data_IF_049933869281
#
_entry.id   IF_049933869281
#
_cell.length_a   1.000
_cell.length_b   1.000
_cell.length_c   1.000
_cell.angle_alpha   90.00
_cell.angle_beta   90.00
_cell.angle_gamma   90.00
#
_symmetry.space_group_name_H-M   'P 1'
#
loop_
_entity.id
_entity.type
_entity.pdbx_description
1 polymer ?
#
# COMPACT_ATOMS: atom_id res chain seq x y z
N UNK A 1 11.11 -13.66 -5.88
CA UNK A 1 10.02 -14.01 -4.96
C UNK A 1 8.96 -13.59 -5.06
N UNK A 2 8.30 -12.21 -4.39
CA UNK A 2 7.38 -11.42 -4.66
C UNK A 2 6.27 -11.65 -5.65
N UNK A 3 6.83 -11.38 -6.77
CA UNK A 3 6.27 -11.72 -7.87
C UNK A 3 5.86 -13.03 -8.58
N UNK A 4 6.75 -13.57 -8.20
CA UNK A 4 6.72 -15.02 -8.48
C UNK A 4 5.83 -16.01 -7.70
N UNK A 5 5.46 -15.52 -6.36
CA UNK A 5 4.71 -15.90 -5.66
C UNK A 5 3.34 -15.55 -5.80
N UNK A 6 3.28 -14.45 -6.36
CA UNK A 6 2.11 -13.70 -7.25
C UNK A 6 1.21 -14.24 -8.21
N UNK A 7 2.37 -14.70 -9.15
CA UNK A 7 1.91 -14.87 -10.15
C UNK A 7 1.51 -16.74 -10.31
N UNK A 8 2.27 -17.74 -9.10
CA UNK A 8 1.89 -18.54 -9.00
C UNK A 8 0.71 -18.94 -8.47
N UNK A 9 -0.05 -18.10 -7.74
CA UNK A 9 -1.33 -18.39 -6.75
C UNK A 9 -2.32 -17.75 -8.13
N UNK A 10 -2.07 -16.68 -8.63
CA UNK A 10 -2.84 -16.42 -9.91
C UNK A 10 -3.63 -17.85 -10.86
N UNK A 11 -2.06 -18.17 -11.59
CA UNK A 11 -1.91 -19.09 -12.57
C UNK A 11 -2.82 -20.76 -11.65
N UNK A 12 -2.72 -20.69 -10.79
CA UNK A 12 -3.10 -21.98 -9.61
C UNK A 12 -4.61 -21.88 -9.54
N UNK A 13 -5.08 -20.58 -9.06
CA UNK A 13 -6.54 -19.88 -9.35
C UNK A 13 -7.01 -20.07 -10.78
N UNK A 14 -6.73 -19.85 -12.15
CA UNK A 14 -6.67 -20.11 -13.27
C UNK A 14 -6.98 -21.30 -13.15
N UNK A 15 -6.00 -22.49 -13.10
CA UNK A 15 -6.09 -23.56 -13.59
C UNK A 15 -7.04 -24.61 -12.22
N UNK A 16 -7.46 -23.95 -11.13
CA UNK A 16 -8.80 -24.25 -10.59
C UNK A 16 -9.87 -24.11 -11.25
N UNK A 17 -10.57 -22.90 -11.74
CA UNK A 17 -11.04 -22.41 -12.29
C UNK A 17 -11.74 -23.16 -14.00
N UNK A 18 -10.12 -23.50 -14.54
CA UNK A 18 -10.76 -24.67 -15.50
C UNK A 18 -10.93 -25.92 -14.63
N UNK A 19 -10.25 -26.37 -13.75
CA UNK A 19 -10.85 -27.70 -13.83
C UNK A 19 -12.71 -27.62 -13.11
N UNK A 20 -12.80 -26.56 -12.36
CA UNK A 20 -14.06 -26.45 -11.84
C UNK A 20 -15.06 -26.48 -12.64
N UNK A 21 -14.71 -25.45 -14.15
CA UNK A 21 -15.52 -25.58 -14.99
C UNK A 21 -15.88 -26.76 -15.53
N UNK A 22 -14.64 -27.74 -16.14
CA UNK A 22 -14.91 -28.97 -16.78
C UNK A 22 -15.73 -29.87 -15.98
N UNK A 23 -15.59 -29.73 -14.45
CA UNK A 23 -16.91 -31.07 -13.69
C UNK A 23 -18.14 -30.11 -13.88
N UNK A 24 -18.20 -28.38 -13.67
CA UNK A 24 -19.39 -28.08 -13.87
C UNK A 24 -20.22 -28.39 -15.51
N UNK A 25 -19.08 -28.84 -16.53
CA UNK A 25 -19.85 -29.05 -17.76
C UNK A 25 -20.30 -30.44 -17.77
N UNK A 26 -19.73 -31.34 -17.62
CA UNK A 26 -19.94 -32.90 -17.32
C UNK A 26 -21.13 -33.07 -16.44
N UNK A 27 -21.52 -32.49 -15.30
CA UNK A 27 -22.84 -32.34 -14.68
C UNK A 27 -24.03 -31.35 -15.34
N UNK A 28 -23.29 -30.91 -16.16
CA UNK A 28 -24.69 -29.88 -17.14
C UNK A 28 -25.38 -28.89 -16.29
N UNK A 29 -24.58 -28.67 -15.65
CA UNK A 29 -24.39 -27.26 -14.50
C UNK A 29 -23.26 -25.74 -15.14
N UNK A 30 -24.19 -24.96 -15.25
CA UNK A 30 -24.07 -23.44 -15.61
C UNK A 30 -22.00 -23.42 -14.73
N UNK A 31 -21.43 -22.56 -16.13
CA UNK A 31 -20.22 -22.18 -15.98
C UNK A 31 -19.89 -21.26 -14.64
N UNK A 32 -18.86 -21.54 -14.32
CA UNK A 32 -18.50 -19.83 -13.98
C UNK A 32 -18.03 -19.06 -14.62
N UNK A 33 -18.13 -17.80 -13.93
CA UNK A 33 -17.18 -16.55 -15.27
C UNK A 33 -15.54 -17.04 -15.23
N UNK A 34 -14.66 -16.30 -15.97
CA UNK A 34 -13.40 -16.75 -15.96
C UNK A 34 -12.70 -15.76 -14.59
N UNK A 35 -11.44 -16.03 -14.15
CA UNK A 35 -10.42 -15.28 -13.12
C UNK A 35 -10.66 -13.96 -13.54
N UNK A 36 -10.76 -13.08 -12.71
CA UNK A 36 -10.31 -11.36 -13.14
C UNK A 36 -8.54 -11.70 -12.67
N UNK A 37 -8.34 -11.09 -13.69
CA UNK A 37 -6.87 -11.44 -13.97
C UNK A 37 -6.41 -9.97 -12.75
N UNK A 38 -6.61 -9.07 -13.15
CA UNK A 38 -6.23 -7.70 -12.53
C UNK A 38 -6.30 -7.75 -11.06
N UNK A 39 -8.05 -8.00 -10.84
CA UNK A 39 -8.99 -8.48 -9.41
C UNK A 39 -7.79 -9.16 -8.69
N UNK A 40 -7.35 -10.51 -8.77
CA UNK A 40 -7.40 -11.30 -8.41
C UNK A 40 -5.41 -11.28 -8.27
N UNK A 41 -4.55 -10.56 -9.31
CA UNK A 41 -3.85 -10.55 -8.85
C UNK A 41 -3.45 -9.67 -7.95
N UNK A 42 -4.08 -7.91 -7.77
CA UNK A 42 -3.81 -7.58 -6.91
C UNK A 42 -4.28 -7.59 -5.37
N UNK A 43 -5.42 -8.88 -5.36
CA UNK A 43 -5.40 -9.35 -3.47
C UNK A 43 -4.06 -10.16 -3.24
N UNK A 44 -3.58 -11.68 -4.13
CA UNK A 44 -2.49 -11.90 -3.82
C UNK A 44 -1.55 -10.62 -3.87
N UNK A 45 -1.06 -10.10 -4.51
CA UNK A 45 -0.01 -9.14 -4.32
C UNK A 45 0.32 -8.56 -2.98
N UNK A 46 -1.28 -8.23 -2.59
CA UNK A 46 -1.59 -7.08 -1.11
C UNK A 46 -1.29 -7.99 -0.46
N UNK A 47 -1.71 -9.04 -0.10
CA UNK A 47 -1.06 -10.73 1.02
C UNK A 47 0.13 -10.62 0.50
N UNK A 48 0.76 -11.48 -0.01
CA UNK A 48 2.22 -11.31 -0.26
C UNK A 48 3.18 -10.05 0.27
N UNK A 49 2.89 -9.26 -0.29
CA UNK A 49 3.61 -7.81 0.29
C UNK A 49 3.46 -7.43 2.02
N UNK A 50 1.85 -7.72 2.07
CA UNK A 50 1.64 -7.65 3.58
C UNK A 50 2.33 -8.36 4.82
N UNK A 51 2.44 -9.71 4.23
CA UNK A 51 3.07 -10.96 4.84
C UNK A 51 4.49 -10.86 5.01
N UNK A 52 5.49 -10.19 4.04
CA UNK A 52 6.72 -9.75 3.86
C UNK A 52 7.25 -8.12 4.65
N UNK A 53 6.22 -7.63 4.73
CA UNK A 53 6.01 -6.49 5.29
C UNK A 53 5.80 -6.41 6.91
N UNK A 54 4.94 -7.29 7.40
CA UNK A 54 4.77 -8.13 8.50
C UNK A 54 6.03 -8.89 9.43
N UNK A 55 6.90 -9.59 8.42
CA UNK A 55 8.13 -9.98 8.93
C UNK A 55 9.10 -8.79 9.12
N UNK A 56 9.09 -7.75 8.55
CA UNK A 56 10.42 -6.83 8.50
C UNK A 56 10.03 -5.98 9.59
N UNK A 57 8.55 -5.61 9.96
CA UNK A 57 8.11 -4.55 11.04
C UNK A 57 7.83 -5.35 12.26
N UNK A 58 7.87 -7.10 12.80
CA UNK A 58 7.41 -7.04 13.93
C UNK A 58 8.76 -7.04 15.08
N UNK A 59 9.86 -6.85 14.61
CA UNK A 59 10.66 -6.35 15.56
C UNK A 59 10.64 -4.81 16.59
N UNK A 60 9.95 -4.22 16.08
CA UNK A 60 9.85 -2.81 15.99
C UNK A 60 7.93 -2.92 16.44
N UNK A 61 7.56 -3.71 16.05
CA UNK A 61 6.15 -3.69 16.27
C UNK A 61 5.41 -4.86 16.33
N UNK A 62 5.46 -5.84 17.44
CA UNK A 62 5.48 -7.09 18.13
C UNK A 62 3.57 -7.07 18.15
N UNK A 63 3.54 -8.34 17.10
CA UNK A 63 1.79 -8.48 16.53
C UNK A 63 1.13 -7.56 15.91
N UNK A 64 2.06 -7.02 14.90
CA UNK A 64 1.81 -6.36 13.64
C UNK A 64 0.89 -7.47 13.09
N UNK A 65 -0.35 -6.99 12.11
CA UNK A 65 -0.90 -7.84 11.34
C UNK A 65 -1.22 -7.48 10.07
N UNK A 66 -1.75 -7.90 9.25
CA UNK A 66 -1.97 -7.74 7.28
C UNK A 66 -2.69 -9.23 7.26
N UNK A 67 -3.37 -8.31 6.39
CA UNK A 67 -4.42 -9.60 5.28
C UNK A 67 -6.02 -8.92 6.07
N UNK A 68 -6.89 -7.81 5.59
CA UNK A 68 -7.53 -7.16 5.97
C UNK A 68 -8.28 -7.31 7.33
N UNK A 69 -7.17 -7.13 7.96
CA UNK A 69 -7.42 -6.75 9.60
C UNK A 69 -8.20 -5.52 10.06
N UNK A 70 -9.50 -6.36 10.87
CA UNK A 70 -10.75 -5.61 11.25
C UNK A 70 -9.89 -4.32 12.02
N UNK A 71 -10.39 -2.76 11.62
CA UNK A 71 -10.26 -2.41 12.30
C UNK A 71 -11.65 -1.50 12.81
N UNK A 72 -11.67 -0.65 14.00
CA UNK A 72 -13.08 0.32 14.40
C UNK A 72 -12.69 1.79 13.62
N UNK A 73 -13.50 1.64 12.86
CA UNK A 73 -13.21 3.60 12.19
C UNK A 73 -14.82 4.06 12.59
N UNK A 74 -14.70 5.26 12.00
CA UNK A 74 -15.95 6.47 12.85
C UNK A 74 -17.27 5.77 12.09
N UNK A 75 -17.38 5.54 10.35
CA UNK A 75 -18.07 4.85 10.13
C UNK A 75 -18.18 3.21 9.99
N UNK A 76 -17.93 3.00 10.71
CA UNK A 76 -17.86 1.30 11.07
C UNK A 76 -16.78 0.35 11.05
N UNK A 77 -16.51 -0.46 11.34
CA UNK A 77 -15.42 -1.23 10.83
C UNK A 77 -15.11 -1.50 9.39
N UNK A 78 -13.86 -0.78 9.54
CA UNK A 78 -13.12 -0.66 8.30
C UNK A 78 -11.70 -2.04 8.27
N UNK A 79 -11.55 -2.49 6.45
CA UNK A 79 -10.14 -3.32 6.83
C UNK A 79 -8.89 -2.80 6.35
N UNK A 80 -8.09 -2.75 6.98
CA UNK A 80 -6.88 -1.98 7.04
C UNK A 80 -5.63 -3.52 6.14
N UNK A 81 -5.12 -3.30 5.28
CA UNK A 81 -3.96 -4.06 4.46
C UNK A 81 -2.58 -4.47 5.71
N UNK A 82 -2.29 -3.30 6.77
CA UNK A 82 -1.06 -3.74 7.75
C UNK A 82 -1.60 -3.14 8.71
N UNK A 83 -1.66 -3.51 9.79
CA UNK A 83 -2.09 -2.81 11.08
C UNK A 83 -1.35 -2.97 12.41
N UNK A 84 -1.04 -2.79 13.23
CA UNK A 84 -0.39 -2.70 14.31
C UNK A 84 -1.41 -1.76 15.19
N UNK A 85 -1.54 -2.34 16.40
CA UNK A 85 -2.53 -1.79 17.50
C UNK A 85 -1.97 -2.36 19.15
N UNK A 86 -2.45 -1.36 19.93
CA UNK A 86 -2.25 -2.42 21.32
C UNK A 86 -3.68 -2.62 22.21
N UNK A 87 -3.57 -2.92 23.37
CA UNK A 87 -4.72 -2.81 23.86
C UNK A 87 -5.02 -1.12 24.60
N UNK A 88 -4.14 -0.55 25.00
CA UNK A 88 -3.69 0.87 25.39
C UNK A 88 -3.96 1.85 24.55
N UNK A 89 -3.29 1.68 23.53
CA UNK A 89 -3.63 2.88 22.71
C UNK A 89 -4.67 2.75 21.55
N UNK A 90 -5.07 1.76 21.38
CA UNK A 90 -5.71 1.11 20.28
C UNK A 90 -5.34 0.88 18.76
N UNK A 91 -5.64 1.52 17.68
CA UNK A 91 -4.57 1.32 16.62
C UNK A 91 -3.61 2.91 16.49
N UNK A 92 -2.13 1.90 16.40
CA UNK A 92 -1.09 2.86 16.41
C UNK A 92 -0.43 3.22 15.50
N UNK A 93 -0.49 2.01 14.44
CA UNK A 93 -0.01 1.97 12.75
C UNK A 93 -0.60 1.34 12.29
N UNK A 94 -0.88 1.86 10.69
CA UNK A 94 -1.16 1.24 9.92
C UNK A 94 -1.30 1.73 8.06
N UNK A 95 -1.14 0.25 7.57
CA UNK A 95 -0.99 0.63 6.29
C UNK A 95 -2.04 0.89 5.22
N UNK A 96 -2.49 1.39 4.17
CA UNK A 96 -3.22 1.10 3.34
C UNK A 96 -2.90 1.00 1.51
N UNK A 97 -2.72 0.10 0.89
CA UNK A 97 -2.20 -0.69 -0.03
C UNK A 97 -3.13 -0.55 -1.49
N UNK A 98 -2.83 0.41 -2.25
CA UNK A 98 -3.54 0.17 -3.59
C UNK A 98 -2.70 -0.28 -4.58
N UNK A 99 -3.12 -0.37 -5.26
CA UNK A 99 -2.09 -1.32 -6.82
C UNK A 99 -3.24 -1.06 -8.48
N UNK A 100 -1.97 -0.35 -9.38
CA UNK A 100 -2.72 -0.90 -10.60
C UNK A 100 -0.86 -1.88 -11.17
N UNK A 101 -1.71 -2.95 -11.66
CA UNK A 101 -0.32 -3.58 -11.89
C UNK A 101 -0.88 -4.00 -13.73
N UNK A 102 -1.64 -3.78 -13.78
CA UNK A 102 -1.53 -3.64 -15.74
C UNK A 102 -2.43 -2.60 -16.24
N UNK A 103 -2.02 -1.72 -16.88
CA UNK A 103 -2.20 -0.64 -18.01
C UNK A 103 -3.43 -0.68 -18.96
N UNK A 104 -3.93 0.00 -18.89
CA UNK A 104 -5.15 0.17 -20.33
C UNK A 104 -4.93 0.62 -21.44
N UNK A 105 -4.64 -0.42 -22.59
CA UNK A 105 -4.45 0.18 -23.70
C UNK A 105 -4.36 -1.48 -24.79
N UNK A 106 -4.32 -1.31 -26.20
CA UNK A 106 -3.49 -2.22 -26.88
C UNK A 106 -1.96 -2.57 -26.97
N UNK A 107 -1.07 -3.36 -26.83
CA UNK A 107 0.34 -3.48 -26.93
C UNK A 107 1.28 -2.17 -27.26
N UNK A 108 2.07 -1.77 -26.29
CA UNK A 108 2.60 -0.73 -26.54
C UNK A 108 2.41 0.54 -25.77
N UNK A 109 1.23 0.78 -25.83
CA UNK A 109 1.18 2.53 -25.29
C UNK A 109 -0.31 2.08 -23.83
N UNK A 110 0.22 1.15 -23.20
CA UNK A 110 -0.30 0.92 -21.89
C UNK A 110 -0.17 1.97 -20.59
N UNK A 111 -1.29 3.18 -20.30
CA UNK A 111 -1.22 3.68 -19.33
C UNK A 111 -1.58 2.85 -18.34
N UNK A 112 -1.11 3.39 -16.65
CA UNK A 112 -1.58 3.38 -15.82
C UNK A 112 -2.11 4.43 -15.18
N UNK A 113 -3.02 5.26 -15.16
CA UNK A 113 -3.82 5.92 -14.54
C UNK A 113 -5.59 5.86 -14.04
N UNK A 114 -5.49 4.46 -14.78
CA UNK A 114 -6.39 3.69 -14.55
C UNK A 114 -7.23 3.90 -12.81
N UNK A 115 -8.24 3.95 -12.36
CA UNK A 115 -8.58 4.54 -10.81
C UNK A 115 -7.50 5.36 -10.39
N UNK A 116 -6.87 6.08 -10.46
CA UNK A 116 -5.98 7.33 -9.87
C UNK A 116 -7.41 8.72 -9.49
N UNK A 117 -8.15 8.72 -9.96
CA UNK A 117 -9.38 9.38 -9.09
C UNK A 117 -10.34 8.43 -7.73
N UNK A 118 -10.38 7.04 -8.52
CA UNK A 118 -10.61 5.95 -7.19
C UNK A 118 -10.29 6.14 -6.64
N UNK A 119 -9.08 5.78 -6.31
CA UNK A 119 -7.93 4.86 -5.24
C UNK A 119 -7.79 6.28 -4.30
N UNK A 120 -7.61 7.85 -4.81
CA UNK A 120 -7.47 8.96 -4.19
C UNK A 120 -8.52 8.84 -3.21
N UNK A 121 -10.11 9.05 -3.57
CA UNK A 121 -11.28 9.11 -3.00
C UNK A 121 -11.31 7.87 -1.67
N UNK A 122 -10.60 6.48 -1.99
CA UNK A 122 -10.97 5.57 -1.22
C UNK A 122 -9.74 6.07 -0.16
N UNK A 123 -8.71 6.24 -0.44
CA UNK A 123 -7.43 6.95 0.47
C UNK A 123 -8.32 7.66 1.41
N UNK A 124 -8.51 8.98 0.86
CA UNK A 124 -9.66 10.34 1.79
C UNK A 124 -10.08 9.87 2.92
N UNK A 125 -11.05 8.68 2.26
CA UNK A 125 -12.02 8.26 3.02
C UNK A 125 -11.47 7.45 4.08
N UNK A 126 -10.57 6.62 3.73
CA UNK A 126 -9.62 5.58 4.79
C UNK A 126 -9.19 6.63 5.43
N UNK A 127 -8.33 7.40 5.57
CA UNK A 127 -7.72 8.24 6.29
C UNK A 127 -8.80 8.92 7.55
N UNK A 128 -9.32 9.65 6.33
CA UNK A 128 -10.65 10.21 7.72
C UNK A 128 -11.28 9.62 8.24
N UNK A 129 -11.41 8.16 7.78
CA UNK A 129 -12.44 7.27 8.75
C UNK A 129 -11.71 7.02 9.99
N UNK A 130 -10.59 6.94 10.01
CA UNK A 130 -8.98 6.65 11.16
C UNK A 130 -8.49 6.76 12.16
N UNK A 131 -8.38 8.78 11.55
CA UNK A 131 -7.97 9.69 12.50
C UNK A 131 -9.29 10.00 13.09
N UNK A 132 -10.58 10.60 12.58
CA UNK A 132 -11.29 11.13 13.64
C UNK A 132 -11.85 10.01 14.42
N UNK A 133 -11.23 8.77 14.66
CA UNK A 133 -11.44 7.58 15.23
C UNK A 133 -10.50 7.05 16.47
N UNK A 134 -9.25 7.10 15.41
CA UNK A 134 -7.86 7.18 16.18
C UNK A 134 -7.17 8.30 16.19
N UNK A 135 -7.21 9.68 16.34
CA UNK A 135 -6.28 10.91 15.90
C UNK A 135 -4.61 10.59 16.49
N UNK A 136 -4.29 9.75 16.73
CA UNK A 136 -2.61 9.37 17.18
C UNK A 136 -2.26 8.40 16.58
N UNK A 137 -3.35 7.67 15.87
CA UNK A 137 -2.92 6.65 14.43
C UNK A 137 -1.65 7.04 13.56
N UNK A 138 -0.75 6.71 13.38
CA UNK A 138 -0.24 6.40 12.46
C UNK A 138 -0.65 6.20 11.07
N UNK A 139 -0.77 6.64 10.09
CA UNK A 139 -1.67 5.71 8.47
C UNK A 139 -0.88 6.24 7.66
N UNK A 140 0.20 5.27 7.00
CA UNK A 140 0.90 5.46 5.57
C UNK A 140 0.21 5.02 4.45
N UNK A 141 -0.14 5.49 3.35
CA UNK A 141 -1.05 5.12 2.03
C UNK A 141 0.43 4.61 1.27
N UNK A 142 0.28 3.32 0.52
CA UNK A 142 1.29 2.99 -0.44
C UNK A 142 0.57 2.48 -1.49
N UNK A 143 1.06 3.02 -2.76
CA UNK A 143 0.39 2.94 -3.88
C UNK A 143 1.52 1.98 -4.85
N UNK A 144 1.05 0.79 -5.57
CA UNK A 144 2.34 -0.05 -6.13
C UNK A 144 1.77 -0.13 -7.77
N UNK A 145 3.18 0.43 -8.36
CA UNK A 145 2.70 0.63 -9.52
C UNK A 145 4.56 -0.21 -10.52
N UNK A 146 3.80 -0.61 -11.63
CA UNK A 146 4.92 -1.15 -12.56
C UNK A 146 5.86 -0.28 -12.79
N UNK A 147 7.50 -0.07 -13.28
CA UNK A 147 8.38 0.84 -13.72
C UNK A 147 7.81 1.18 -15.24
N UNK A 148 7.12 0.58 -15.93
CA UNK A 148 6.60 0.66 -17.07
C UNK A 148 5.65 1.90 -16.84
N UNK A 149 5.17 2.44 -15.98
CA UNK A 149 4.40 3.13 -15.44
C UNK A 149 5.07 4.66 -15.74
N UNK A 150 6.74 4.87 -15.48
CA UNK A 150 7.45 5.74 -15.63
C UNK A 150 7.72 6.22 -16.89
N UNK A 151 7.31 5.47 -17.72
CA UNK A 151 7.88 5.48 -18.81
C UNK A 151 6.50 5.68 -20.32
N UNK A 152 5.53 5.62 -19.81
CA UNK A 152 4.28 5.31 -20.83
C UNK A 152 4.09 6.54 -21.32
N UNK A 153 4.00 7.82 -20.89
CA UNK A 153 3.84 9.14 -21.74
C UNK A 153 4.80 10.26 -21.39
N UNK A 154 4.91 11.62 -21.93
CA UNK A 154 5.68 12.33 -21.52
C UNK A 154 5.35 13.16 -20.63
N UNK A 155 4.24 12.97 -19.76
CA UNK A 155 3.86 13.19 -18.19
C UNK A 155 3.55 11.23 -17.71
N UNK A 156 4.80 10.81 -17.10
CA UNK A 156 4.06 9.38 -17.12
C UNK A 156 3.34 9.47 -16.12
N UNK A 157 2.33 8.03 -16.06
CA UNK A 157 1.22 7.70 -14.67
C UNK A 157 1.98 8.36 -13.43
N UNK A 158 3.01 7.70 -13.55
CA UNK A 158 4.07 7.37 -12.84
C UNK A 158 4.01 8.94 -11.78
N UNK A 159 4.08 10.22 -12.96
CA UNK A 159 4.21 11.42 -12.06
C UNK A 159 2.72 11.95 -12.02
N UNK A 160 2.06 11.57 -12.51
CA UNK A 160 0.40 12.08 -12.72
C UNK A 160 0.13 11.16 -11.48
N UNK A 161 0.67 10.11 -11.03
CA UNK A 161 0.08 9.48 -9.37
C UNK A 161 1.07 10.27 -8.39
N UNK A 162 2.11 10.51 -8.49
CA UNK A 162 2.86 11.66 -7.28
C UNK A 162 1.83 12.96 -6.86
N UNK A 163 1.48 13.60 -7.92
CA UNK A 163 0.70 14.77 -8.30
C UNK A 163 -0.43 14.99 -7.84
N UNK A 164 -1.08 13.90 -7.09
CA UNK A 164 -2.41 13.80 -7.07
C UNK A 164 -2.54 13.10 -5.36
N UNK A 165 -0.98 12.30 -5.91
CA UNK A 165 -0.80 11.61 -3.85
C UNK A 165 -0.36 13.32 -2.86
N UNK A 166 0.27 13.94 -3.50
CA UNK A 166 1.07 15.32 -3.07
C UNK A 166 -0.14 15.58 -1.91
N UNK A 167 -1.40 15.70 -2.31
CA UNK A 167 -2.27 16.34 -1.31
C UNK A 167 -2.74 15.65 -0.68
N UNK A 168 -2.15 14.28 -0.12
CA UNK A 168 -2.57 13.40 0.85
C UNK A 168 -1.52 13.56 1.99
N UNK A 169 -0.35 13.87 1.99
CA UNK A 169 0.79 13.76 2.68
C UNK A 169 0.40 15.02 3.84
N UNK A 170 2.01 14.36 4.63
CA UNK A 170 1.91 15.85 5.58
C UNK A 170 0.94 16.05 6.72
N UNK A 171 0.31 15.06 7.00
CA UNK A 171 -0.66 15.07 8.71
C UNK A 171 0.39 14.98 9.69
N UNK A 172 0.89 15.72 10.42
CA UNK A 172 1.90 15.72 11.67
C UNK A 172 1.29 15.56 13.00
N UNK A 173 0.04 16.16 13.21
CA UNK A 173 -0.01 16.76 14.70
C UNK A 173 -1.89 15.76 14.25
N UNK A 174 -2.36 16.10 15.12
CA UNK A 174 -3.53 15.40 15.24
C UNK A 174 -4.78 15.81 15.13
N UNK A 175 -4.51 17.46 14.92
CA UNK A 175 -5.61 18.70 14.86
C UNK A 175 -5.56 18.76 12.69
N UNK A 176 -4.32 18.45 12.75
CA UNK A 176 -4.74 18.57 11.10
C UNK A 176 -5.63 18.01 10.77
N UNK A 177 -5.11 18.30 8.96
CA UNK A 177 -6.59 17.61 8.37
C UNK A 177 -6.81 16.44 8.02
N UNK A 178 -7.74 15.55 8.96
CA UNK A 178 -7.87 14.21 8.99
C UNK A 178 -7.93 13.28 7.32
N UNK A 179 -8.37 13.64 6.17
CA UNK A 179 -7.94 13.05 5.48
C UNK A 179 -6.39 13.09 4.55
N UNK A 180 -5.41 13.67 5.03
CA UNK A 180 -4.40 13.56 5.32
C UNK A 180 -3.03 12.08 5.90
N UNK A 181 -2.27 11.69 5.06
CA UNK A 181 -1.51 10.77 6.06
C UNK A 181 -0.23 11.26 6.46
N UNK A 182 0.31 10.76 7.38
CA UNK A 182 1.73 11.17 7.94
C UNK A 182 2.41 10.62 6.55
N UNK A 183 2.33 9.56 6.06
CA UNK A 183 3.38 9.08 4.79
C UNK A 183 2.32 8.38 3.68
N UNK A 184 3.00 8.58 2.21
CA UNK A 184 2.69 8.51 0.94
C UNK A 184 3.91 8.09 0.53
N UNK A 185 3.59 6.67 0.31
CA UNK A 185 4.07 6.25 -0.94
C UNK A 185 3.92 5.60 -2.05
N UNK A 186 4.94 5.33 -3.71
CA UNK A 186 4.67 4.83 -4.05
C UNK A 186 5.66 3.89 -4.79
N UNK A 187 4.96 2.62 -4.47
CA UNK A 187 6.35 1.33 -4.72
C UNK A 187 6.32 0.59 -5.77
N UNK A 188 7.36 1.10 -6.70
CA UNK A 188 7.86 0.98 -8.00
C UNK A 188 8.37 -0.63 -8.02
N UNK A 189 8.11 -1.48 -8.78
CA UNK A 189 8.47 -2.67 -9.13
C UNK A 189 9.00 -3.42 -10.82
N UNK A 190 9.83 -3.83 -11.24
CA UNK A 190 10.01 -4.59 -12.40
C UNK A 190 8.90 -5.62 -12.17
N UNK A 191 8.15 -5.89 -13.27
CA UNK A 191 7.20 -7.19 -13.51
C UNK A 191 8.16 -8.77 -13.75
N UNK A 192 9.34 -8.40 -14.14
CA UNK A 192 9.86 -9.55 -14.17
C UNK A 192 10.76 -10.14 -12.56
N UNK A 193 10.44 -8.93 -11.22
CA UNK A 193 10.95 -9.83 -10.29
C UNK A 193 12.08 -9.25 -9.70
N UNK A 194 13.06 -8.28 -10.82
CA UNK A 194 14.57 -8.43 -10.35
C UNK A 194 14.80 -6.57 -9.92
N UNK A 195 13.31 -6.14 -9.69
CA UNK A 195 13.88 -4.91 -8.84
C UNK A 195 12.33 -4.44 -8.02
N UNK A 196 12.75 -3.83 -7.11
CA UNK A 196 11.74 -3.18 -6.07
C UNK A 196 12.02 -2.59 -5.43
N UNK A 197 11.45 -0.85 -4.94
CA UNK A 197 11.45 -0.34 -4.13
C UNK A 197 10.68 0.93 -4.08
N UNK A 198 10.92 1.91 -2.76
CA UNK A 198 9.47 2.94 -2.64
C UNK A 198 9.80 4.39 -2.82
N UNK A 199 9.39 4.81 -3.36
CA UNK A 199 9.31 6.67 -3.82
C UNK A 199 8.44 7.18 -2.54
N UNK A 200 9.15 7.99 -2.05
CA UNK A 200 8.42 8.86 -0.69
C UNK A 200 7.80 9.98 -1.36
N UNK A 201 6.36 10.00 -1.73
CA UNK A 201 5.90 11.34 -2.23
C UNK A 201 6.44 12.67 -1.29
N UNK A 202 6.86 13.73 -1.88
CA UNK A 202 7.11 14.69 -1.39
C UNK A 202 8.26 14.78 0.04
N UNK A 203 9.06 13.18 -0.66
CA UNK A 203 10.90 13.19 0.20
C UNK A 203 11.74 13.98 -0.41
N UNK A 204 12.82 13.69 -0.22
CA UNK A 204 14.02 14.27 -0.46
C UNK A 204 14.26 13.87 -2.14
N UNK A 205 13.87 12.70 -3.02
CA UNK A 205 13.90 12.61 -4.08
C UNK A 205 12.48 13.53 -4.77
N UNK A 206 13.60 14.16 -5.60
CA UNK A 206 12.27 14.48 -6.67
C UNK A 206 11.57 14.13 -7.61
N UNK A 207 9.92 13.64 -8.15
CA UNK A 207 9.54 13.33 -9.17
C UNK A 207 9.80 13.53 -10.26
N UNK A 208 10.68 12.84 -11.46
CA UNK A 208 10.60 12.92 -12.74
C UNK A 208 9.50 13.62 -13.21
N UNK A 209 9.11 13.97 -14.22
CA UNK A 209 7.89 14.10 -15.19
C UNK A 209 7.81 12.97 -16.01
N UNK A 210 8.90 12.47 -16.54
CA UNK A 210 8.61 10.80 -17.18
C UNK A 210 10.88 10.42 -16.78
N UNK A 211 10.19 8.66 -16.71
CA UNK A 211 11.79 7.92 -16.12
C UNK A 211 11.39 8.11 -15.34
N UNK A 212 12.68 6.57 -14.79
CA UNK A 212 12.23 6.40 -13.33
C UNK A 212 12.89 7.52 -11.72
N UNK A 213 12.33 7.75 -10.96
CA UNK A 213 13.47 8.18 -10.08
C UNK A 213 14.86 7.76 -9.85
N UNK A 214 15.20 8.73 -8.99
CA UNK A 214 17.19 8.89 -8.97
C UNK A 214 17.71 7.39 -7.95
N UNK A 215 16.34 6.99 -7.32
CA UNK A 215 16.63 6.09 -6.10
C UNK A 215 15.31 6.28 -5.78
N UNK A 216 15.27 4.77 -5.08
CA UNK A 216 14.39 4.81 -4.23
C UNK A 216 14.73 4.07 -3.14
N UNK A 217 13.65 4.07 -1.74
CA UNK A 217 14.45 3.89 -0.43
C UNK A 217 13.82 1.89 -0.64
N UNK A 218 14.53 1.36 -0.15
CA UNK A 218 14.84 -0.15 0.20
C UNK A 218 13.11 0.17 1.50
N UNK A 219 13.06 -1.63 1.24
CA UNK A 219 12.34 -2.02 2.29
C UNK A 219 12.56 -1.64 3.95
N UNK A 220 13.59 -1.77 4.05
CA UNK A 220 14.67 -1.34 5.18
C UNK A 220 14.26 0.20 5.75
N UNK A 221 14.54 0.72 4.82
CA UNK A 221 14.30 2.09 4.75
C UNK A 221 12.79 2.46 4.81
N UNK A 222 12.13 2.27 4.19
CA UNK A 222 10.32 2.18 4.16
C UNK A 222 10.23 1.99 6.04
N UNK A 223 10.40 0.61 6.11
CA UNK A 223 10.05 -0.05 8.00
C UNK A 223 10.73 1.27 8.56
N UNK A 224 12.27 1.99 8.27
CA UNK A 224 12.65 3.03 9.55
C UNK A 224 11.70 4.65 9.20
N UNK A 225 11.30 4.67 8.34
CA UNK A 225 10.52 5.69 7.77
C UNK A 225 9.49 5.31 8.87
N UNK A 226 8.32 4.39 8.89
CA UNK A 226 7.45 4.22 9.48
C UNK A 226 7.64 4.15 11.12
N UNK A 227 8.72 3.64 11.34
CA UNK A 227 9.18 3.77 12.66
C UNK A 227 9.22 5.18 13.13
N UNK A 228 10.13 5.59 12.51
CA UNK A 228 10.53 7.44 13.06
C UNK A 228 9.35 8.23 12.95
N UNK A 229 8.77 7.59 12.40
CA UNK A 229 7.26 8.85 11.98
C UNK A 229 6.06 8.22 13.53
N UNK A 230 6.16 6.97 13.61
CA UNK A 230 5.16 6.77 14.75
C UNK A 230 5.52 6.74 16.22
N UNK A 231 7.03 6.65 16.09
CA UNK A 231 8.14 7.20 17.45
C UNK A 231 7.79 8.74 17.42
N UNK A 232 7.54 9.16 16.86
CA UNK A 232 7.57 10.81 16.63
C UNK A 232 5.98 11.26 17.48
N UNK A 233 5.02 10.49 16.60
CA UNK A 233 3.96 10.47 17.20
C UNK A 233 3.47 10.25 18.56
N UNK A 234 4.33 8.99 18.97
CA UNK A 234 3.73 8.16 20.21
C UNK A 234 4.90 8.05 21.19
N UNK A 235 5.70 8.45 20.61
CA UNK A 235 7.25 7.88 21.71
C UNK A 235 7.59 9.17 22.58
N UNK A 236 6.63 10.12 22.94
CA UNK A 236 6.99 11.12 24.00
C UNK A 236 7.26 10.65 25.31
N UNK A 237 8.59 9.99 25.15
CA UNK A 237 9.13 9.75 26.48
C UNK A 237 9.48 10.93 27.42
N UNK A 238 8.84 10.47 29.00
CA UNK A 238 8.82 11.95 29.76
C UNK A 238 10.48 11.82 30.26
N UNK A 239 10.93 12.88 30.47
CA UNK A 239 12.23 13.04 30.60
C UNK A 239 11.93 14.10 32.14
N UNK A 240 12.66 14.16 33.13
CA UNK A 240 12.47 15.18 33.87
C UNK A 240 14.00 15.72 33.33
N UNK A 241 13.69 17.52 33.74
CA UNK A 241 15.20 18.37 33.53
C UNK A 241 16.55 17.95 34.06
N UNK A 242 17.20 17.39 33.08
CA UNK A 242 18.36 17.52 32.94
C UNK A 242 18.72 15.78 32.42
N UNK A 243 17.73 14.74 32.85
CA UNK A 243 17.84 13.65 32.26
C UNK A 243 18.34 13.64 30.02
N UNK A 244 18.89 13.26 29.68
CA UNK A 244 19.07 12.82 28.21
C UNK A 244 18.48 11.49 27.96
N UNK A 245 17.67 12.70 26.75
CA UNK A 245 16.70 11.34 25.89
C UNK A 245 16.94 10.49 25.33
N UNK A 246 18.52 9.91 25.05
CA UNK A 246 19.60 8.88 24.21
C UNK A 246 20.16 8.01 24.60
N UNK A 247 20.25 8.22 26.55
CA UNK A 247 21.22 7.33 27.47
C UNK A 247 21.09 5.95 27.35
#
# INVERSE_FOLDING_TARGET
MLLERTRFDLEKAKAKRIWENERRRQAGQRLKPDVNEQLSFAIYFAKHMGAQLVTALEPYFPGVRSGEVPSLAVRGPKRLDLSYSTPEAGLGLACSFKSVHFGEGRQGDAKFTHNLKRNDEELRVEATSHHLRQPYAVLAAVVFLPFESCEDDETSSFASWVEYLWALKGRINAEDAPDRFELVFIGLYDRAGNAFGFYEVGGEVGCPRSGRPKSLLSQDDFVRRLKVTYDRRNGKDFYFEGEDPNS
#
